data_IF_932044401385
#
_entry.id   IF_932044401385
#
_cell.length_a   1.000
_cell.length_b   1.000
_cell.length_c   1.000
_cell.angle_alpha   90.00
_cell.angle_beta   90.00
_cell.angle_gamma   90.00
#
_symmetry.space_group_name_H-M   'P 1'
#
loop_
_entity.id
_entity.type
_entity.pdbx_description
1 polymer ?
#
# COMPACT_ATOMS: atom_id res chain seq x y z
N UNK A 1 -71.45 31.03 9.70
CA UNK A 1 -69.70 31.17 9.26
C UNK A 1 -69.29 30.13 9.33
N UNK A 2 -69.31 29.45 7.97
CA UNK A 2 -68.50 28.05 7.32
C UNK A 2 -67.30 27.93 7.02
N UNK A 3 -66.27 27.74 7.78
CA UNK A 3 -64.94 27.94 6.86
C UNK A 3 -64.42 26.33 6.05
N UNK A 4 -64.04 26.48 4.86
CA UNK A 4 -64.00 25.03 4.20
C UNK A 4 -63.00 24.39 4.63
N UNK A 5 -63.55 23.20 4.89
CA UNK A 5 -61.82 22.38 4.87
C UNK A 5 -61.71 21.77 3.50
N UNK A 6 -60.75 22.30 2.77
CA UNK A 6 -60.56 21.69 1.37
C UNK A 6 -59.30 21.65 0.70
N UNK A 7 -58.46 21.42 2.01
CA UNK A 7 -56.99 21.69 1.40
C UNK A 7 -55.87 20.85 2.23
N UNK A 8 -56.05 19.21 2.34
CA UNK A 8 -55.28 18.72 2.73
C UNK A 8 -54.86 17.53 2.27
N UNK A 9 -55.45 16.32 0.65
CA UNK A 9 -55.70 15.82 0.71
C UNK A 9 -54.20 14.91 -0.82
N UNK A 10 -53.76 16.15 -0.88
CA UNK A 10 -53.09 17.00 -2.75
C UNK A 10 -50.87 16.82 -2.39
N UNK A 11 -50.50 16.70 -1.25
CA UNK A 11 -49.47 17.05 -0.66
C UNK A 11 -48.39 15.34 -0.43
N UNK A 12 -49.33 14.42 -0.69
CA UNK A 12 -48.00 13.33 -0.43
C UNK A 12 -47.46 12.36 -1.84
N UNK A 13 -48.21 12.77 -3.16
CA UNK A 13 -47.88 11.92 -4.44
C UNK A 13 -46.20 12.70 -4.60
N UNK A 14 -46.29 14.26 -4.32
CA UNK A 14 -44.99 14.93 -4.63
C UNK A 14 -44.01 14.97 -4.01
N UNK A 15 -44.28 14.58 -2.67
CA UNK A 15 -43.15 14.33 -1.71
C UNK A 15 -42.12 12.98 -1.73
N UNK A 16 -43.25 12.14 -2.14
CA UNK A 16 -42.52 10.72 -2.36
C UNK A 16 -41.95 10.72 -4.03
N UNK A 17 -42.49 11.20 -5.25
CA UNK A 17 -41.69 11.24 -6.20
C UNK A 17 -40.42 12.12 -5.87
N UNK A 18 -39.98 13.40 -5.43
CA UNK A 18 -39.00 14.34 -4.68
C UNK A 18 -38.32 12.88 -4.16
N UNK A 19 -38.47 12.86 -3.37
CA UNK A 19 -37.87 11.44 -2.24
C UNK A 19 -36.66 10.72 -3.65
N UNK A 20 -37.94 10.05 -4.27
CA UNK A 20 -37.18 8.96 -5.59
C UNK A 20 -36.33 9.83 -6.62
N UNK A 21 -36.56 10.54 -6.78
CA UNK A 21 -35.70 11.86 -7.63
C UNK A 21 -34.67 12.10 -7.08
N UNK A 22 -34.53 12.38 -5.45
CA UNK A 22 -33.32 13.15 -4.73
C UNK A 22 -32.26 11.68 -4.55
N UNK A 23 -33.06 10.94 -4.43
CA UNK A 23 -32.50 9.57 -4.49
C UNK A 23 -31.11 9.08 -5.89
N UNK A 24 -32.46 8.65 -6.54
CA UNK A 24 -31.86 9.02 -7.72
C UNK A 24 -30.66 9.38 -8.24
N UNK A 25 -30.98 11.30 -7.81
CA UNK A 25 -29.82 12.15 -8.14
C UNK A 25 -28.24 12.05 -7.33
N UNK A 26 -28.69 11.75 -6.03
CA UNK A 26 -27.89 11.57 -5.07
C UNK A 26 -26.99 10.21 -5.49
N UNK A 27 -27.38 9.12 -6.28
CA UNK A 27 -26.71 7.65 -6.59
C UNK A 27 -25.64 8.30 -7.91
N UNK A 28 -26.15 9.59 -8.25
CA UNK A 28 -25.13 9.83 -9.49
C UNK A 28 -24.28 11.10 -9.42
N UNK A 29 -24.52 11.08 -8.33
CA UNK A 29 -23.03 12.34 -7.59
C UNK A 29 -22.40 11.72 -6.70
N UNK A 30 -22.20 10.56 -6.48
CA UNK A 30 -20.84 10.30 -5.33
C UNK A 30 -19.90 9.24 -6.95
N UNK A 31 -19.22 9.94 -6.90
CA UNK A 31 -17.92 9.25 -8.14
C UNK A 31 -17.26 8.08 -6.92
N UNK A 32 -17.31 6.98 -7.38
CA UNK A 32 -16.69 6.18 -6.00
C UNK A 32 -15.74 6.46 -6.32
N UNK A 33 -15.34 6.79 -4.82
CA UNK A 33 -13.34 6.67 -4.56
C UNK A 33 -12.50 5.15 -4.36
N UNK A 34 -11.99 5.55 -4.12
CA UNK A 34 -10.72 4.07 -3.30
C UNK A 34 -11.49 4.59 -1.58
N UNK A 35 -11.53 5.19 -1.00
CA UNK A 35 -11.85 5.29 0.22
C UNK A 35 -13.10 4.27 0.30
N UNK A 36 -14.41 4.45 -0.61
CA UNK A 36 -15.61 3.38 -0.89
C UNK A 36 -15.18 2.17 -1.18
N UNK A 37 -13.60 2.01 -2.14
CA UNK A 37 -13.16 0.59 -2.45
C UNK A 37 -13.03 -0.25 -1.27
N UNK A 38 -11.98 0.49 -0.49
CA UNK A 38 -11.36 0.18 0.82
C UNK A 38 -12.80 -0.29 1.91
N UNK A 39 -13.32 0.57 1.85
CA UNK A 39 -14.72 -0.38 3.07
C UNK A 39 -15.23 -1.35 2.57
N UNK A 40 -15.67 -1.18 1.33
CA UNK A 40 -16.01 -2.71 0.69
C UNK A 40 -15.35 -3.95 0.88
N UNK A 41 -14.42 -3.84 0.55
CA UNK A 41 -13.36 -4.89 0.97
C UNK A 41 -13.05 -5.31 2.57
N UNK A 42 -13.41 -4.32 2.81
CA UNK A 42 -13.02 -4.29 4.67
C UNK A 42 -14.92 -5.66 5.55
N UNK A 43 -15.47 -5.28 4.51
CA UNK A 43 -16.86 -5.15 4.64
C UNK A 43 -17.25 -7.09 3.89
N UNK A 44 -16.32 -7.31 3.25
CA UNK A 44 -16.28 -8.58 2.22
C UNK A 44 -17.24 -8.64 1.01
N UNK A 45 -17.50 -7.46 0.81
CA UNK A 45 -18.09 -7.11 -0.32
C UNK A 45 -17.36 -7.14 -1.80
N UNK A 46 -17.00 -8.20 -2.07
CA UNK A 46 -15.67 -8.15 -3.18
C UNK A 46 -16.20 -8.07 -4.43
N UNK A 47 -17.12 -8.97 -4.97
CA UNK A 47 -17.84 -8.91 -6.24
C UNK A 47 -18.39 -7.33 -6.17
N UNK A 48 -18.80 -6.42 -5.58
CA UNK A 48 -18.89 -5.01 -5.55
C UNK A 48 -17.52 -4.12 -5.98
N UNK A 49 -16.68 -4.49 -5.08
CA UNK A 49 -15.37 -3.48 -5.28
C UNK A 49 -14.94 -4.10 -6.75
N UNK A 50 -15.21 -5.56 -7.57
CA UNK A 50 -14.21 -5.78 -8.78
C UNK A 50 -15.18 -5.49 -9.52
N UNK A 51 -16.43 -5.44 -9.56
CA UNK A 51 -17.16 -4.32 -10.05
C UNK A 51 -17.13 -2.29 -10.76
N UNK A 52 -16.85 -2.38 -9.58
CA UNK A 52 -17.18 -0.44 -9.67
C UNK A 52 -15.26 -0.62 -9.99
N UNK A 53 -14.25 -0.99 -9.02
CA UNK A 53 -12.75 -0.48 -9.90
C UNK A 53 -12.35 -1.48 -10.98
N UNK A 54 -12.86 -1.94 -11.75
CA UNK A 54 -13.01 -2.41 -13.23
C UNK A 54 -13.77 -1.32 -13.78
N UNK A 55 -14.76 -0.75 -13.54
CA UNK A 55 -15.17 0.82 -13.89
C UNK A 55 -14.37 1.91 -14.10
N UNK A 56 -14.02 2.04 -13.30
CA UNK A 56 -12.59 3.27 -12.84
C UNK A 56 -11.54 3.11 -13.65
N UNK A 57 -11.26 1.21 -13.61
CA UNK A 57 -10.04 1.36 -14.36
C UNK A 57 -10.14 0.81 -15.92
N UNK A 58 -11.47 1.39 -16.32
CA UNK A 58 -11.85 1.58 -17.48
C UNK A 58 -11.87 2.77 -17.72
N UNK A 59 -12.18 3.78 -17.18
CA UNK A 59 -12.51 4.99 -17.41
C UNK A 59 -11.20 5.68 -16.71
N UNK A 60 -9.92 5.07 -17.32
CA UNK A 60 -8.13 5.83 -16.47
C UNK A 60 -8.17 7.27 -16.74
N UNK A 61 -9.09 8.38 -17.71
CA UNK A 61 -8.72 9.09 -18.14
C UNK A 61 -9.24 10.30 -16.78
N UNK A 62 -10.23 9.78 -16.23
CA UNK A 62 -10.65 10.40 -14.55
C UNK A 62 -9.82 10.63 -13.62
N UNK A 63 -8.82 9.81 -13.44
CA UNK A 63 -8.03 9.08 -12.60
C UNK A 63 -7.06 9.56 -12.31
N UNK A 64 -6.11 10.65 -11.60
CA UNK A 64 -4.29 10.46 -11.12
C UNK A 64 -4.28 8.87 -11.39
N UNK A 65 -2.88 9.01 -11.38
CA UNK A 65 -1.74 7.74 -11.60
C UNK A 65 -2.02 7.12 -10.29
N UNK A 66 -1.43 7.74 -8.93
CA UNK A 66 -2.15 7.39 -7.90
C UNK A 66 -2.89 6.73 -7.10
N UNK A 67 -4.71 7.08 -7.93
CA UNK A 67 -5.65 6.57 -7.80
C UNK A 67 -6.15 5.70 -8.50
N UNK A 68 -5.36 4.95 -9.90
CA UNK A 68 -5.27 4.31 -10.50
C UNK A 68 -4.59 2.74 -9.48
N UNK A 69 -3.41 3.03 -9.27
CA UNK A 69 -2.63 2.12 -8.25
C UNK A 69 -3.33 1.83 -7.19
N UNK A 70 -4.06 2.40 -6.52
CA UNK A 70 -4.99 2.11 -5.08
C UNK A 70 -6.31 1.35 -6.06
N UNK A 71 -6.50 1.56 -7.06
CA UNK A 71 -7.61 0.70 -7.57
C UNK A 71 -7.38 -0.63 -7.73
N UNK A 72 -6.36 -0.46 -8.55
CA UNK A 72 -5.19 -1.71 -9.15
C UNK A 72 -5.30 -2.66 -7.79
N UNK A 73 -4.53 -2.01 -6.62
CA UNK A 73 -4.72 -2.83 -5.10
C UNK A 73 -6.20 -3.33 -4.94
N UNK A 74 -7.13 -2.73 -5.05
CA UNK A 74 -8.53 -2.88 -4.03
C UNK A 74 -9.66 -4.04 -5.18
N UNK A 75 -9.10 -4.46 -6.84
CA UNK A 75 -9.45 -4.87 -7.53
C UNK A 75 -8.54 -6.38 -7.40
N UNK A 76 -7.61 -6.27 -7.03
CA UNK A 76 -6.37 -7.78 -7.40
C UNK A 76 -6.81 -8.13 -5.58
N UNK A 77 -6.93 -7.39 -4.81
CA UNK A 77 -6.94 -8.02 -3.57
C UNK A 77 -8.71 -8.43 -3.36
N UNK A 78 -9.79 -8.09 -3.57
CA UNK A 78 -10.91 -8.62 -4.08
C UNK A 78 -11.14 -9.93 -4.91
N UNK A 79 -10.59 -9.93 -6.09
CA UNK A 79 -10.27 -11.05 -6.63
C UNK A 79 -9.33 -12.07 -6.40
N UNK A 80 -8.39 -11.80 -5.61
CA UNK A 80 -7.44 -12.75 -4.85
C UNK A 80 -8.51 -13.78 -3.09
N UNK A 81 -9.52 -12.79 -2.58
CA UNK A 81 -10.35 -13.15 -1.98
C UNK A 81 -11.52 -14.41 -2.31
N UNK A 82 -11.60 -13.43 -3.84
CA UNK A 82 -12.93 -14.57 -4.25
C UNK A 82 -12.38 -15.34 -5.13
N UNK A 83 -10.76 -15.79 -4.99
CA UNK A 83 -10.22 -17.11 -5.34
C UNK A 83 -9.79 -17.19 -7.01
N UNK A 84 -9.91 -15.90 -7.59
CA UNK A 84 -9.68 -15.82 -8.90
C UNK A 84 -8.66 -15.32 -9.62
N UNK A 85 -7.78 -16.31 -8.88
CA UNK A 85 -6.17 -16.47 -8.84
C UNK A 85 -5.68 -15.90 -10.38
N UNK A 86 -5.84 -16.76 -11.45
CA UNK A 86 -5.46 -15.96 -12.58
C UNK A 86 -5.80 -14.50 -13.27
N UNK A 87 -6.77 -14.04 -12.62
CA UNK A 87 -7.54 -12.99 -13.09
C UNK A 87 -6.69 -11.97 -12.38
N UNK A 88 -6.36 -12.40 -11.23
CA UNK A 88 -5.63 -11.27 -10.06
C UNK A 88 -4.40 -11.29 -10.21
N UNK A 89 -3.84 -12.63 -10.92
CA UNK A 89 -2.20 -12.32 -11.68
C UNK A 89 -2.28 -11.61 -12.98
N UNK A 90 -3.22 -11.44 -13.54
CA UNK A 90 -3.15 -10.77 -14.72
C UNK A 90 -3.24 -9.02 -14.90
N UNK A 91 -4.20 -8.69 -13.69
CA UNK A 91 -4.53 -7.55 -13.14
C UNK A 91 -2.77 -6.92 -12.41
N UNK A 92 -2.27 -8.04 -11.44
CA UNK A 92 -0.70 -7.20 -10.93
C UNK A 92 0.23 -7.02 -11.78
N UNK A 93 0.25 -8.01 -13.21
CA UNK A 93 1.14 -7.55 -13.88
C UNK A 93 0.54 -6.15 -14.79
N UNK A 94 -0.21 -5.92 -14.97
CA UNK A 94 -0.63 -4.59 -15.60
C UNK A 94 -0.41 -3.47 -14.77
N UNK A 95 -0.93 -3.78 -13.40
CA UNK A 95 -0.40 -2.84 -12.56
C UNK A 95 1.37 -2.48 -12.27
N UNK A 96 1.92 -3.51 -11.92
CA UNK A 96 3.78 -3.81 -12.62
C UNK A 96 3.88 -2.80 -13.43
N UNK A 97 3.01 -2.83 -14.82
CA UNK A 97 3.48 -2.11 -15.78
C UNK A 97 3.50 -0.66 -15.76
N UNK A 98 1.96 -0.34 -15.03
CA UNK A 98 1.52 0.81 -14.51
C UNK A 98 2.67 1.83 -13.84
N UNK A 99 2.59 1.10 -12.53
CA UNK A 99 3.36 2.13 -11.50
C UNK A 99 4.34 2.13 -11.42
N UNK A 100 5.67 1.69 -12.45
CA UNK A 100 6.49 2.47 -12.86
C UNK A 100 6.83 3.90 -14.23
N UNK A 101 5.13 4.22 -14.34
CA UNK A 101 5.20 5.16 -15.76
C UNK A 101 5.24 6.51 -14.68
N UNK A 102 4.64 6.70 -13.24
CA UNK A 102 4.90 8.19 -12.71
C UNK A 102 5.24 7.79 -11.79
N UNK A 103 5.34 8.69 -10.81
CA UNK A 103 5.58 8.48 -9.06
C UNK A 103 3.88 8.64 -8.42
N UNK A 104 4.22 7.71 -7.54
CA UNK A 104 3.11 7.82 -6.29
C UNK A 104 2.94 8.62 -5.61
N UNK A 105 1.48 9.21 -4.84
CA UNK A 105 1.65 10.22 -3.93
C UNK A 105 2.83 9.03 -2.88
N UNK A 106 3.26 10.14 -1.73
CA UNK A 106 4.17 9.29 -0.89
C UNK A 106 3.09 9.18 0.40
N UNK A 107 1.50 9.65 0.37
CA UNK A 107 1.02 9.71 1.57
C UNK A 107 0.54 7.99 1.03
N UNK A 108 0.46 7.26 -0.08
CA UNK A 108 0.03 5.81 -0.44
C UNK A 108 1.63 5.33 -0.30
N UNK A 109 2.78 5.41 0.20
CA UNK A 109 3.81 3.97 0.59
C UNK A 109 3.33 3.02 0.78
N UNK A 110 2.80 3.51 1.68
CA UNK A 110 1.78 2.11 2.30
C UNK A 110 1.02 0.73 1.18
N UNK A 111 1.00 1.47 -0.09
CA UNK A 111 0.37 0.33 -0.80
C UNK A 111 1.50 -0.48 -1.26
N UNK A 112 2.79 0.30 -1.66
CA UNK A 112 3.63 -0.87 -1.59
C UNK A 112 4.64 -1.98 -0.80
N UNK A 113 3.91 -2.11 0.32
CA UNK A 113 3.92 -3.61 1.57
C UNK A 113 2.64 -3.90 1.10
N UNK A 114 1.38 -3.67 0.82
CA UNK A 114 0.14 -4.27 0.66
C UNK A 114 0.37 -5.31 -0.63
N UNK A 115 0.82 -4.60 -1.74
CA UNK A 115 1.01 -4.77 -3.28
C UNK A 115 2.08 -5.99 -3.24
N UNK A 116 3.14 -6.09 -2.32
CA UNK A 116 4.21 -7.18 -2.01
C UNK A 116 3.64 -8.32 -0.94
N UNK A 117 2.59 -7.83 -0.15
CA UNK A 117 1.71 -9.01 0.57
C UNK A 117 1.13 -10.13 -0.60
N UNK A 118 0.60 -9.36 -1.78
CA UNK A 118 -0.50 -9.98 -2.38
C UNK A 118 0.81 -10.91 -3.85
N UNK A 119 1.59 -10.08 -4.01
CA UNK A 119 2.77 -11.15 -5.19
C UNK A 119 2.95 -12.09 -4.27
N UNK A 120 3.29 -12.03 -2.96
CA UNK A 120 3.62 -13.32 -2.72
C UNK A 120 2.57 -13.96 -2.07
N UNK A 121 1.02 -13.78 -1.39
CA UNK A 121 -0.20 -14.79 -1.83
C UNK A 121 -0.21 -15.24 -3.07
N UNK A 122 -0.08 -14.73 -4.40
CA UNK A 122 -0.39 -15.23 -5.32
C UNK A 122 1.23 -15.61 -6.18
N UNK A 123 1.87 -16.15 -5.20
CA UNK A 123 3.33 -16.57 -5.99
C UNK A 123 4.11 -15.99 -6.95
N UNK A 124 3.62 -14.62 -6.91
CA UNK A 124 4.78 -14.00 -7.74
C UNK A 124 5.85 -13.47 -7.56
N UNK A 125 6.49 -13.67 -6.11
CA UNK A 125 7.81 -13.29 -5.99
C UNK A 125 9.11 -14.82 -5.80
N UNK A 126 10.32 -14.03 -5.71
CA UNK A 126 11.23 -15.12 -6.27
C UNK A 126 11.48 -14.80 -4.58
N UNK A 127 12.32 -16.13 -3.75
CA UNK A 127 12.71 -16.43 -3.03
C UNK A 127 13.30 -15.14 -1.94
N UNK A 128 14.40 -14.40 -2.59
CA UNK A 128 14.80 -13.28 -2.18
C UNK A 128 13.34 -11.99 -2.30
N UNK A 129 13.11 -11.72 -2.80
CA UNK A 129 11.70 -11.34 -2.64
C UNK A 129 10.86 -11.63 -1.41
N UNK A 130 10.47 -13.03 -1.75
CA UNK A 130 9.52 -13.47 -0.56
C UNK A 130 10.19 -12.89 0.90
N UNK A 131 11.75 -13.24 0.85
CA UNK A 131 12.38 -12.96 2.28
C UNK A 131 12.27 -11.56 3.22
N UNK A 132 12.62 -10.58 1.55
CA UNK A 132 13.00 -9.91 2.06
C UNK A 132 11.12 -9.18 2.60
N UNK A 133 9.99 -9.13 1.66
CA UNK A 133 8.59 -9.16 2.19
C UNK A 133 8.71 -9.88 3.56
N UNK A 134 8.62 -10.65 4.15
CA UNK A 134 9.14 -11.28 5.37
C UNK A 134 9.83 -10.46 6.34
N UNK A 135 11.45 -9.94 5.95
CA UNK A 135 12.16 -9.30 6.84
C UNK A 135 11.20 -7.69 7.56
N UNK A 136 10.72 -7.22 6.26
CA UNK A 136 9.44 -6.24 6.81
C UNK A 136 8.55 -6.49 7.69
N UNK A 137 7.57 -7.37 7.42
CA UNK A 137 6.59 -7.78 8.42
C UNK A 137 7.13 -7.88 9.77
N UNK A 138 8.61 -8.73 10.05
CA UNK A 138 8.98 -9.00 11.37
C UNK A 138 9.05 -7.56 12.09
N UNK A 139 10.07 -6.83 11.18
CA UNK A 139 10.54 -5.27 11.52
C UNK A 139 9.26 -4.33 11.88
N UNK A 140 8.18 -4.66 11.24
CA UNK A 140 6.87 -3.88 11.79
C UNK A 140 6.68 -4.41 12.98
N UNK A 141 6.29 -5.91 12.82
CA UNK A 141 6.01 -6.47 14.06
C UNK A 141 6.75 -6.46 15.27
N UNK A 142 8.16 -5.47 15.18
CA UNK A 142 8.95 -5.13 16.13
C UNK A 142 10.18 -6.64 16.60
N UNK A 143 10.04 -7.31 15.60
CA UNK A 143 11.09 -8.54 15.84
C UNK A 143 11.89 -8.22 14.88
N UNK A 144 12.89 -7.22 15.70
CA UNK A 144 14.08 -6.39 14.75
C UNK A 144 15.16 -7.37 14.51
N UNK A 145 15.11 -8.93 15.14
CA UNK A 145 16.43 -9.91 15.08
C UNK A 145 16.12 -10.86 14.00
N UNK A 146 15.13 -11.37 14.03
CA UNK A 146 14.32 -12.12 13.07
C UNK A 146 14.40 -11.34 11.69
N UNK A 147 14.30 -10.02 11.29
CA UNK A 147 13.97 -9.05 10.34
C UNK A 147 15.64 -9.13 9.67
N UNK A 148 16.17 -8.96 10.51
CA UNK A 148 18.28 -8.74 10.46
C UNK A 148 18.49 -10.33 10.23
N UNK A 149 17.90 -11.12 10.23
CA UNK A 149 18.38 -12.79 10.38
C UNK A 149 18.01 -12.84 8.65
N UNK A 150 17.12 -12.34 8.74
CA UNK A 150 15.75 -12.68 7.20
C UNK A 150 16.92 -12.16 5.79
N UNK A 151 17.16 -10.36 6.03
CA UNK A 151 17.77 -9.86 5.68
C UNK A 151 19.42 -10.61 5.28
N UNK A 152 19.99 -11.10 6.19
CA UNK A 152 21.52 -11.64 6.48
C UNK A 152 21.54 -13.16 5.51
N UNK A 153 20.02 -13.63 5.27
CA UNK A 153 20.06 -14.92 4.49
C UNK A 153 19.73 -14.41 3.04
N UNK A 154 19.11 -13.12 2.77
CA UNK A 154 18.43 -13.02 1.12
C UNK A 154 20.41 -12.40 0.67
N UNK A 155 21.58 -11.82 1.37
CA UNK A 155 22.42 -11.62 1.28
C UNK A 155 23.56 -12.66 0.44
N UNK A 156 23.05 -13.91 1.46
CA UNK A 156 23.61 -15.06 1.52
C UNK A 156 23.30 -16.14 0.03
N UNK A 157 22.14 -15.83 -0.53
CA UNK A 157 21.59 -16.54 -1.67
C UNK A 157 22.12 -16.09 -2.83
N UNK A 158 22.72 -17.12 -3.93
CA UNK A 158 23.26 -17.03 -5.32
C UNK A 158 21.99 -16.39 -5.94
N UNK A 159 22.59 -15.39 -7.10
CA UNK A 159 21.84 -14.69 -7.62
C UNK A 159 20.87 -13.36 -7.56
N UNK A 160 21.12 -12.89 -6.28
CA UNK A 160 20.28 -11.87 -6.17
C UNK A 160 20.80 -10.83 -7.20
N UNK A 161 19.86 -9.96 -6.87
CA UNK A 161 20.32 -8.54 -8.16
C UNK A 161 20.51 -7.47 -6.91
N UNK A 162 21.13 -6.32 -7.69
CA UNK A 162 21.77 -5.25 -6.75
C UNK A 162 20.24 -4.63 -6.24
N UNK A 163 19.26 -4.17 -6.64
CA UNK A 163 18.37 -3.99 -6.06
C UNK A 163 17.63 -4.78 -5.01
N UNK A 164 17.78 -6.38 -5.09
CA UNK A 164 17.17 -7.01 -3.59
C UNK A 164 18.11 -6.59 -2.38
N UNK A 165 19.68 -6.86 -3.02
CA UNK A 165 20.54 -6.61 -1.92
C UNK A 165 20.89 -4.78 -1.37
N UNK A 166 20.31 -4.21 -2.35
CA UNK A 166 20.84 -2.97 -1.52
C UNK A 166 19.07 -2.80 -0.59
N UNK A 167 18.12 -3.60 -1.46
CA UNK A 167 17.12 -3.52 -0.07
C UNK A 167 17.53 -4.38 1.46
N UNK A 168 17.79 -5.55 1.08
CA UNK A 168 18.73 -5.99 2.65
C UNK A 168 19.70 -5.09 3.51
N UNK A 169 20.30 -4.62 2.62
CA UNK A 169 21.11 -3.68 3.21
C UNK A 169 20.67 -2.74 4.06
N UNK A 170 19.67 -2.08 3.34
CA UNK A 170 18.88 -1.04 4.19
C UNK A 170 18.00 -1.14 5.46
N UNK A 171 17.29 -2.67 5.08
CA UNK A 171 16.45 -2.80 6.11
C UNK A 171 17.23 -4.03 6.94
N UNK A 172 18.49 -4.20 6.91
CA UNK A 172 19.51 -4.53 8.16
C UNK A 172 20.05 -3.55 9.06
N UNK A 173 19.80 -1.94 8.06
CA UNK A 173 21.03 -0.79 8.87
C UNK A 173 19.53 -0.70 9.68
N UNK A 174 18.39 -0.49 9.27
CA UNK A 174 17.15 -0.23 10.20
C UNK A 174 16.91 -1.19 11.61
N UNK A 175 16.83 -2.63 11.12
CA UNK A 175 16.95 -3.54 12.50
C UNK A 175 18.28 -3.31 13.13
N UNK A 176 19.34 -3.33 12.95
CA UNK A 176 20.55 -2.95 13.81
C UNK A 176 20.45 -1.45 14.55
N UNK A 177 20.13 -0.49 13.90
CA UNK A 177 20.04 0.46 14.47
C UNK A 177 18.96 0.37 15.93
N UNK A 178 17.80 -0.55 15.36
CA UNK A 178 16.42 -0.26 16.39
C UNK A 178 16.81 -1.46 17.83
N UNK A 179 18.30 -2.70 17.13
CA UNK A 179 19.06 -3.13 18.38
C UNK A 179 20.21 -2.85 18.93
N UNK A 180 20.38 -1.26 18.49
CA UNK A 180 21.51 -0.52 19.37
C UNK A 180 23.04 -1.15 18.92
N UNK A 181 23.18 -2.08 17.73
CA UNK A 181 23.84 -2.19 16.59
C UNK A 181 24.52 -1.35 16.18
N UNK A 182 25.62 -0.41 16.46
CA UNK A 182 26.03 0.94 15.36
C UNK A 182 26.88 0.61 14.48
N UNK A 183 27.86 -0.66 15.39
CA UNK A 183 28.99 -1.12 13.70
C UNK A 183 28.22 -1.87 12.82
N UNK A 184 26.95 -2.61 13.34
CA UNK A 184 26.24 -3.22 12.27
C UNK A 184 26.02 -2.25 11.04
N UNK A 185 25.30 -1.71 12.03
CA UNK A 185 24.40 -0.13 11.43
C UNK A 185 24.91 0.37 10.06
N UNK A 186 26.23 0.70 10.76
CA UNK A 186 27.34 1.80 9.57
C UNK A 186 27.38 0.70 8.70
N UNK A 187 27.94 -0.65 9.11
CA UNK A 187 28.36 -1.51 7.90
C UNK A 187 27.03 -1.40 6.50
N UNK A 188 25.73 -1.95 7.45
CA UNK A 188 24.99 -2.41 6.11
C UNK A 188 24.67 -1.18 5.82
N UNK A 189 24.50 0.30 5.99
CA UNK A 189 24.31 1.61 5.55
C UNK A 189 25.63 2.21 4.38
N UNK A 190 26.46 1.77 4.65
CA UNK A 190 27.55 2.08 3.71
C UNK A 190 27.15 0.84 2.59
N UNK A 191 27.14 0.02 2.48
CA UNK A 191 26.96 -1.09 1.24
C UNK A 191 25.72 -0.40 0.56
N UNK A 192 24.05 0.03 1.61
CA UNK A 192 22.91 0.44 0.79
C UNK A 192 23.16 1.77 0.53
N UNK A 193 23.99 2.83 0.92
CA UNK A 193 24.68 3.84 -0.26
C UNK A 193 25.29 3.48 -1.39
N UNK A 194 25.94 2.90 -1.33
CA UNK A 194 26.82 1.96 -2.85
C UNK A 194 25.97 2.31 -3.52
N UNK A 195 25.01 1.22 -3.13
CA UNK A 195 23.91 0.38 -3.99
C UNK A 195 22.65 0.61 -4.18
N UNK A 196 22.12 1.93 -3.79
CA UNK A 196 21.21 2.46 -3.48
C UNK A 196 20.42 3.41 -4.76
N UNK A 197 21.55 3.47 -5.87
CA UNK A 197 21.09 4.04 -7.50
C UNK A 197 20.66 3.17 -8.61
N UNK A 198 20.98 1.50 -7.84
CA UNK A 198 19.81 0.48 -8.60
C UNK A 198 18.59 0.92 -8.35
N UNK A 199 18.21 1.31 -7.02
CA UNK A 199 17.04 1.93 -6.52
C UNK A 199 15.56 2.84 -7.67
N UNK A 200 14.42 2.00 -7.98
CA UNK A 200 13.86 2.90 -8.23
C UNK A 200 13.72 4.27 -7.39
N UNK A 201 13.12 5.51 -8.57
CA UNK A 201 13.29 7.03 -7.37
C UNK A 201 12.24 7.43 -6.32
N UNK A 202 11.59 6.29 -6.56
CA UNK A 202 10.13 6.45 -5.60
C UNK A 202 10.39 5.20 -4.34
N UNK A 203 11.56 3.91 -4.52
CA UNK A 203 11.96 3.73 -3.48
C UNK A 203 11.32 3.30 -1.76
N UNK A 204 10.73 3.12 -1.47
CA UNK A 204 10.73 3.47 0.17
C UNK A 204 11.88 3.27 1.36
N UNK A 205 12.95 2.50 0.21
CA UNK A 205 14.13 2.70 1.13
C UNK A 205 15.01 4.39 1.12
N UNK A 206 14.96 4.85 -0.48
CA UNK A 206 15.35 6.17 -0.75
C UNK A 206 14.53 7.39 0.18
N UNK A 207 13.44 7.28 0.63
CA UNK A 207 12.74 8.05 1.42
C UNK A 207 12.96 8.11 3.00
N UNK A 208 13.08 7.01 3.91
CA UNK A 208 13.22 6.63 4.91
C UNK A 208 14.83 6.61 5.20
N UNK A 209 15.62 7.04 4.27
CA UNK A 209 17.26 7.31 4.34
C UNK A 209 17.44 8.05 5.57
N UNK A 210 16.78 8.79 6.05
CA UNK A 210 16.59 10.41 6.95
C UNK A 210 16.74 9.25 8.50
N UNK A 211 15.72 8.43 8.32
CA UNK A 211 15.81 8.39 9.64
C UNK A 211 16.73 7.19 9.99
N UNK A 212 17.44 6.15 9.18
CA UNK A 212 18.88 5.40 9.33
C UNK A 212 19.94 6.22 9.85
N UNK A 213 19.85 7.44 9.08
CA UNK A 213 21.44 8.27 9.45
C UNK A 213 21.56 8.53 10.75
N UNK A 214 20.02 9.27 11.40
CA UNK A 214 19.77 10.00 12.37
C UNK A 214 19.92 9.06 13.32
N UNK A 215 19.43 7.63 13.62
CA UNK A 215 19.38 7.03 14.48
C UNK A 215 20.69 6.33 14.68
N UNK A 216 21.83 6.30 13.94
CA UNK A 216 22.98 5.97 13.71
C UNK A 216 24.08 6.56 14.21
N UNK A 217 23.58 7.76 14.30
CA UNK A 217 24.41 9.61 14.70
C UNK A 217 23.89 9.41 16.27
N UNK A 218 22.73 8.75 16.73
CA UNK A 218 22.12 9.03 18.10
C UNK A 218 22.57 8.19 18.79
N UNK A 219 23.14 6.29 18.22
CA UNK A 219 23.74 5.81 19.00
C UNK A 219 25.02 5.52 18.86
N UNK A 220 25.91 5.83 18.59
CA UNK A 220 27.30 6.90 18.51
C UNK A 220 27.42 8.14 19.42
N UNK A 221 26.49 8.49 19.36
CA UNK A 221 26.91 10.07 19.98
C UNK A 221 25.71 9.29 22.27
N UNK A 222 25.91 8.20 22.06
CA UNK A 222 25.77 7.17 23.34
C UNK A 222 24.22 7.21 24.16
N UNK A 223 23.29 8.09 22.77
CA UNK A 223 21.83 8.17 22.90
C UNK A 223 21.04 6.04 23.15
N UNK A 224 20.55 6.22 23.79
CA UNK A 224 19.62 5.30 23.45
C UNK A 224 18.35 5.61 22.15
N UNK A 225 18.00 5.08 21.37
CA UNK A 225 17.52 4.98 20.07
C UNK A 225 16.13 5.20 21.04
N UNK A 226 15.82 6.56 21.22
CA UNK A 226 14.32 6.45 21.72
C UNK A 226 13.65 5.99 20.91
N UNK A 227 12.07 5.66 21.81
CA UNK A 227 11.33 5.14 20.47
C UNK A 227 11.00 6.22 19.95
N UNK A 228 11.31 6.55 18.84
CA UNK A 228 11.04 7.26 17.67
C UNK A 228 9.71 6.63 17.05
N UNK A 229 8.58 7.02 17.40
CA UNK A 229 7.23 6.30 17.09
C UNK A 229 7.51 6.97 15.46
N UNK A 230 7.29 5.95 14.89
CA UNK A 230 7.09 7.07 12.76
C UNK A 230 5.68 7.44 13.34
N UNK A 231 6.04 8.87 12.56
CA UNK A 231 4.94 9.47 12.75
C UNK A 231 3.99 8.79 11.41
N UNK A 232 2.48 8.84 11.99
CA UNK A 232 2.05 7.95 11.27
C UNK A 232 1.24 8.67 10.48
#
# INVERSE_FOLDING_TARGET
MSISMTRLANRRPVAFALALALSLSLYGCITPDNGYLMELNRSGKWQEVERIGQDMLRNRRTFTHSELCETYFHVIYARTRMKKLDEAITLMEEYDRLSVQDDIDPQLLWLNREIAKLKDELGLLNEAQQLLVSAMEENGSKDHARALELTRTVLALAGINKTQEASAHFIAAICSVRLGNAPDAEYHLAEYTRLKSFLPGNHPALLEESYVLRGLRELKDGGSPAHVSGSR
#
